data_IF_046648059587
#
_entry.id   IF_046648059587
#
_cell.length_a   1.000
_cell.length_b   1.000
_cell.length_c   1.000
_cell.angle_alpha   90.00
_cell.angle_beta   90.00
_cell.angle_gamma   90.00
#
_symmetry.space_group_name_H-M   'P 1'
#
loop_
_entity.id
_entity.type
_entity.pdbx_description
1 polymer ?
#
# COMPACT_ATOMS: atom_id res chain seq x y z
N UNK A 1 -26.60 20.28 -16.96
CA UNK A 1 -26.17 19.71 -16.52
C UNK A 1 -26.01 18.11 -16.05
N UNK A 2 -26.26 17.40 -17.57
CA UNK A 2 -26.11 16.20 -17.99
C UNK A 2 -25.01 15.63 -19.46
N UNK A 3 -24.04 17.08 -19.22
CA UNK A 3 -23.84 16.45 -20.33
C UNK A 3 -22.33 16.61 -19.98
N UNK A 4 -21.67 16.58 -19.28
CA UNK A 4 -20.47 16.56 -18.30
C UNK A 4 -20.24 14.74 -18.43
N UNK A 5 -20.88 14.04 -18.27
CA UNK A 5 -20.52 12.79 -18.03
C UNK A 5 -20.12 12.10 -19.13
N UNK A 6 -20.72 12.12 -19.85
CA UNK A 6 -20.15 11.61 -21.77
C UNK A 6 -19.02 11.31 -22.04
N UNK A 7 -18.14 11.76 -21.12
CA UNK A 7 -16.76 12.20 -21.76
C UNK A 7 -15.69 11.48 -20.62
N UNK A 8 -16.13 10.20 -19.95
CA UNK A 8 -15.38 9.33 -19.27
C UNK A 8 -15.30 8.06 -20.42
N UNK A 9 -14.84 8.94 -21.92
CA UNK A 9 -14.39 7.78 -22.77
C UNK A 9 -13.54 6.89 -22.20
N UNK A 10 -13.59 5.90 -23.35
CA UNK A 10 -12.46 4.25 -22.87
C UNK A 10 -11.54 4.78 -23.41
N UNK A 11 -10.73 5.68 -22.61
CA UNK A 11 -9.28 6.23 -22.86
C UNK A 11 -8.71 5.76 -21.74
N UNK A 12 -7.36 5.57 -22.20
CA UNK A 12 -6.22 5.15 -21.22
C UNK A 12 -5.42 6.12 -20.60
N UNK A 13 -5.23 6.03 -19.34
CA UNK A 13 -4.65 7.44 -18.65
C UNK A 13 -3.30 7.62 -19.05
N UNK A 14 -3.03 8.69 -19.30
CA UNK A 14 -1.70 9.57 -19.79
C UNK A 14 -0.27 8.33 -19.10
N UNK A 15 0.54 7.83 -20.39
CA UNK A 15 1.53 7.39 -20.03
C UNK A 15 1.46 6.25 -19.14
N UNK A 16 0.22 5.68 -19.55
CA UNK A 16 -0.34 4.33 -18.40
C UNK A 16 0.95 2.84 -19.96
N UNK A 17 0.81 3.18 -21.07
CA UNK A 17 1.36 2.66 -22.19
C UNK A 17 2.99 2.84 -21.86
N UNK A 18 3.21 4.22 -22.03
CA UNK A 18 5.08 4.07 -21.10
C UNK A 18 5.32 2.91 -19.65
N UNK A 19 4.97 3.37 -19.03
CA UNK A 19 4.87 2.33 -17.28
C UNK A 19 4.76 0.77 -17.54
N UNK A 20 3.68 0.66 -18.86
CA UNK A 20 3.60 -1.07 -19.05
C UNK A 20 4.92 -1.71 -19.64
N UNK A 21 5.45 -0.76 -20.57
CA UNK A 21 6.53 -0.76 -21.09
C UNK A 21 7.98 -0.46 -20.41
N UNK A 22 7.70 -0.19 -19.75
CA UNK A 22 8.83 0.30 -18.47
C UNK A 22 8.92 -1.35 -17.64
N UNK A 23 7.95 -1.72 -17.00
CA UNK A 23 7.99 -3.01 -16.50
C UNK A 23 8.09 -3.73 -17.10
N UNK A 24 7.79 -4.41 -18.53
CA UNK A 24 8.38 -5.09 -19.41
C UNK A 24 9.77 -4.95 -19.33
N UNK A 25 10.04 -4.11 -19.95
CA UNK A 25 11.69 -3.83 -19.51
C UNK A 25 12.46 -4.01 -18.73
N UNK A 26 12.23 -4.02 -17.28
CA UNK A 26 12.64 -4.24 -16.33
C UNK A 26 12.79 -5.85 -16.03
N UNK A 27 11.64 -6.51 -16.26
CA UNK A 27 11.92 -8.45 -16.87
C UNK A 27 11.90 -8.67 -17.39
N UNK A 28 13.06 -7.39 -18.63
CA UNK A 28 14.20 -8.29 -19.87
C UNK A 28 13.10 -8.86 -20.58
N UNK A 29 11.60 -8.54 -20.97
CA UNK A 29 10.99 -9.48 -21.96
C UNK A 29 10.57 -8.36 -23.12
N UNK A 30 10.54 -9.44 -23.91
CA UNK A 30 10.10 -8.87 -25.42
C UNK A 30 8.80 -8.72 -25.51
N UNK A 31 7.93 -8.18 -26.77
CA UNK A 31 6.55 -7.81 -26.25
C UNK A 31 5.52 -9.09 -26.64
N UNK A 32 5.98 -10.16 -26.77
CA UNK A 32 5.54 -11.82 -27.40
C UNK A 32 5.85 -11.88 -25.79
N UNK A 33 6.51 -12.46 -25.00
CA UNK A 33 6.78 -12.68 -24.13
C UNK A 33 6.12 -12.49 -23.06
N UNK A 34 5.39 -11.26 -23.11
CA UNK A 34 5.25 -10.21 -21.94
C UNK A 34 3.51 -10.20 -22.43
N UNK A 35 3.29 -10.18 -23.67
CA UNK A 35 1.50 -10.58 -24.21
C UNK A 35 1.42 -12.18 -23.52
N UNK A 36 2.43 -13.02 -23.27
CA UNK A 36 1.67 -14.47 -22.66
C UNK A 36 1.67 -14.25 -21.66
N UNK A 37 2.18 -13.94 -20.37
CA UNK A 37 2.06 -13.47 -19.33
C UNK A 37 0.57 -12.98 -19.18
N UNK A 38 -0.20 -11.60 -19.81
CA UNK A 38 -1.19 -11.44 -19.66
C UNK A 38 -2.48 -11.91 -20.71
N UNK A 39 -1.78 -13.02 -21.08
CA UNK A 39 -3.01 -13.82 -21.82
C UNK A 39 -3.41 -13.77 -22.76
N UNK A 40 -2.48 -12.60 -23.95
CA UNK A 40 -2.74 -12.20 -24.92
C UNK A 40 -2.29 -11.86 -26.02
N UNK A 41 -2.72 -11.84 -27.25
CA UNK A 41 -1.52 -11.40 -28.29
C UNK A 41 -0.49 -10.38 -28.50
N UNK A 42 0.59 -10.74 -28.96
CA UNK A 42 1.59 -9.70 -29.23
C UNK A 42 1.07 -8.80 -29.81
N UNK A 43 0.22 -8.37 -31.03
CA UNK A 43 -0.36 -7.06 -31.40
C UNK A 43 -1.58 -6.73 -30.04
N UNK A 44 -2.36 -6.59 -29.21
CA UNK A 44 -2.40 -6.72 -27.79
C UNK A 44 -1.93 -5.55 -27.22
N UNK A 45 -0.64 -6.63 -26.79
CA UNK A 45 0.01 -5.61 -25.86
C UNK A 45 0.95 -4.84 -26.93
N UNK A 46 1.12 -4.64 -27.73
CA UNK A 46 1.87 -3.59 -28.77
C UNK A 46 0.51 -2.19 -28.89
N UNK A 47 -0.64 -2.59 -28.92
CA UNK A 47 -1.59 -1.52 -28.63
C UNK A 47 -2.13 -1.11 -27.04
N UNK A 48 -1.85 -2.23 -26.04
CA UNK A 48 -1.24 -1.30 -24.69
C UNK A 48 -0.56 -0.21 -24.47
N UNK A 49 0.54 -0.38 -25.04
CA UNK A 49 2.04 -0.07 -24.42
C UNK A 49 1.99 1.40 -25.76
N UNK A 50 0.97 1.71 -26.76
CA UNK A 50 0.96 2.74 -27.33
C UNK A 50 -0.46 3.07 -27.04
N UNK A 51 -1.05 2.74 -25.66
CA UNK A 51 -2.50 3.88 -25.35
C UNK A 51 -3.47 3.10 -26.41
N UNK A 52 -3.37 3.15 -27.77
CA UNK A 52 -4.97 2.75 -28.52
C UNK A 52 -5.79 1.93 -27.88
N UNK A 53 -5.45 1.16 -27.02
CA UNK A 53 -6.44 0.02 -26.35
C UNK A 53 -6.60 0.08 -24.88
N UNK A 54 -6.97 -0.35 -24.65
CA UNK A 54 -7.33 -0.21 -22.84
C UNK A 54 -7.62 -1.71 -22.75
N UNK A 55 -6.57 -2.29 -21.46
CA UNK A 55 -5.96 -3.63 -21.36
C UNK A 55 -7.75 -3.69 -20.40
N UNK A 56 -7.81 -4.91 -20.15
CA UNK A 56 -9.05 -5.69 -19.57
C UNK A 56 -8.73 -6.07 -18.16
N UNK A 57 -9.47 -5.95 -17.27
CA UNK A 57 -8.91 -6.59 -15.77
C UNK A 57 -8.71 -7.95 -15.76
N UNK A 58 -8.79 -8.56 -16.47
CA UNK A 58 -7.97 -10.15 -16.24
C UNK A 58 -6.75 -9.97 -17.15
N UNK A 59 -6.49 -9.16 -18.24
CA UNK A 59 -4.83 -9.09 -18.22
C UNK A 59 -4.00 -8.40 -17.32
N UNK A 60 -4.74 -7.46 -16.80
CA UNK A 60 -4.17 -6.90 -15.57
C UNK A 60 -3.77 -8.07 -14.38
N UNK A 61 -5.10 -8.23 -14.34
CA UNK A 61 -4.54 -9.37 -13.10
C UNK A 61 -3.68 -10.61 -13.02
N UNK A 62 -3.60 -10.98 -14.70
CA UNK A 62 -2.55 -12.22 -14.83
C UNK A 62 -1.27 -11.34 -14.90
N UNK A 63 -0.81 -10.15 -14.82
CA UNK A 63 0.27 -9.75 -14.40
C UNK A 63 0.52 -9.89 -13.11
N UNK A 64 -0.05 -9.39 -12.17
CA UNK A 64 -0.10 -9.14 -10.60
C UNK A 64 0.95 -9.70 -9.61
N UNK A 65 1.55 -10.57 -10.40
CA UNK A 65 2.43 -11.77 -9.52
C UNK A 65 4.14 -11.37 -9.89
N UNK A 66 3.81 -10.73 -11.30
CA UNK A 66 5.68 -10.67 -11.43
C UNK A 66 5.56 -9.17 -12.04
N UNK A 67 4.68 -8.22 -12.29
CA UNK A 67 4.65 -6.84 -12.86
C UNK A 67 3.94 -6.01 -11.71
N UNK A 68 4.45 -4.39 -11.39
CA UNK A 68 3.80 -3.91 -10.24
C UNK A 68 2.22 -2.90 -10.90
N UNK A 69 1.48 -3.88 -11.00
CA UNK A 69 0.13 -3.52 -11.43
C UNK A 69 0.00 -1.86 -10.77
N UNK A 70 0.27 -1.92 -9.52
CA UNK A 70 -0.26 -0.68 -8.62
C UNK A 70 0.57 0.71 -9.47
N UNK A 71 2.18 0.55 -9.99
CA UNK A 71 2.86 1.73 -10.62
C UNK A 71 2.19 1.69 -11.76
N UNK A 72 2.02 0.85 -12.26
CA UNK A 72 1.29 0.99 -14.06
C UNK A 72 0.13 1.61 -14.18
N UNK A 73 -0.90 1.77 -13.17
CA UNK A 73 -1.93 2.32 -13.13
C UNK A 73 -1.86 3.66 -12.12
N UNK A 74 -1.25 3.78 -11.41
CA UNK A 74 -0.92 4.78 -10.41
C UNK A 74 0.28 5.74 -10.91
N UNK A 75 1.23 5.36 -11.45
CA UNK A 75 2.39 6.16 -11.49
C UNK A 75 3.55 6.28 -10.76
N UNK A 76 3.12 5.62 -9.32
CA UNK A 76 3.54 5.26 -8.25
C UNK A 76 4.01 4.34 -8.07
N UNK A 77 5.39 4.19 -7.91
CA UNK A 77 5.99 2.70 -7.65
C UNK A 77 6.10 2.64 -6.34
N UNK A 78 5.39 0.76 -6.50
CA UNK A 78 5.38 0.82 -4.72
C UNK A 78 7.01 0.23 -4.54
N UNK A 79 8.20 1.20 -3.92
CA UNK A 79 9.57 1.27 -3.51
C UNK A 79 8.89 -0.45 -2.24
N UNK A 80 9.69 -1.41 -2.73
CA UNK A 80 9.68 -2.52 -1.35
C UNK A 80 9.49 -1.77 0.01
N UNK A 81 8.36 -2.05 0.76
CA UNK A 81 7.85 -0.99 1.74
C UNK A 81 8.53 0.05 2.14
N UNK A 82 8.32 1.38 1.98
CA UNK A 82 8.80 2.38 2.84
C UNK A 82 9.80 1.76 4.02
N UNK A 83 10.50 0.85 3.90
CA UNK A 83 11.85 0.89 4.75
C UNK A 83 12.20 2.23 4.07
N UNK A 84 11.62 3.29 4.62
CA UNK A 84 11.92 4.92 5.01
C UNK A 84 12.43 4.01 6.24
N UNK A 85 13.71 4.55 6.82
CA UNK A 85 14.33 4.77 7.93
C UNK A 85 13.23 5.08 8.93
N UNK A 86 12.76 4.14 10.03
CA UNK A 86 12.25 4.75 11.23
C UNK A 86 13.41 5.64 11.88
N UNK A 87 13.02 6.75 11.78
CA UNK A 87 13.62 7.54 12.74
C UNK A 87 13.69 7.16 13.89
N UNK A 88 14.53 7.38 14.75
CA UNK A 88 14.64 7.13 15.77
C UNK A 88 13.81 7.81 16.97
N UNK A 89 13.70 9.05 16.60
CA UNK A 89 12.28 9.82 17.34
C UNK A 89 11.41 9.18 17.21
N UNK A 90 10.83 8.62 16.41
CA UNK A 90 9.43 7.85 16.29
C UNK A 90 9.35 6.70 17.11
N UNK A 91 10.47 6.12 16.91
CA UNK A 91 10.69 4.65 18.06
C UNK A 91 10.90 4.94 19.03
N UNK A 92 11.32 6.58 19.69
CA UNK A 92 11.49 6.85 21.21
C UNK A 92 9.49 7.14 21.29
N UNK A 93 8.99 8.32 20.34
CA UNK A 93 7.47 8.74 21.14
C UNK A 93 6.88 7.59 21.09
N UNK A 94 6.88 6.40 20.01
CA UNK A 94 5.94 5.22 20.25
C UNK A 94 6.23 4.63 21.81
N UNK A 95 7.46 3.91 22.06
CA UNK A 95 8.12 3.84 23.38
C UNK A 95 7.90 4.53 24.45
N UNK A 96 7.88 5.84 24.50
CA UNK A 96 7.90 6.21 25.68
C UNK A 96 6.03 6.54 26.10
N UNK A 97 4.92 6.78 25.12
CA UNK A 97 3.93 6.57 24.73
C UNK A 97 2.70 4.99 25.36
N UNK A 98 3.61 3.99 24.93
CA UNK A 98 3.62 2.48 25.39
C UNK A 98 4.33 2.45 27.15
N UNK A 99 4.97 3.19 27.56
CA UNK A 99 5.57 3.00 28.89
C UNK A 99 4.93 4.51 29.60
N UNK A 100 4.59 5.51 29.30
CA UNK A 100 3.59 6.70 29.86
C UNK A 100 2.11 5.71 29.67
N UNK A 101 1.55 5.01 29.37
CA UNK A 101 0.26 3.84 29.85
C UNK A 101 0.67 3.16 30.33
N UNK A 102 1.83 2.41 30.27
CA UNK A 102 2.06 1.27 30.97
C UNK A 102 1.89 1.91 32.83
N UNK A 103 2.76 2.72 32.43
CA UNK A 103 2.43 3.77 34.53
C UNK A 103 1.31 4.28 35.09
N UNK A 104 0.41 3.99 34.27
CA UNK A 104 -1.22 4.27 34.48
C UNK A 104 -2.10 2.95 34.23
N UNK A 105 -1.70 2.30 33.62
CA UNK A 105 -2.70 0.44 33.60
C UNK A 105 -2.12 0.07 34.52
N UNK A 106 -3.15 -0.67 34.55
CA UNK A 106 -3.24 -1.54 36.10
C UNK A 106 -2.58 -3.12 35.23
N UNK A 107 -2.56 -3.24 34.51
CA UNK A 107 -1.82 -4.42 33.87
C UNK A 107 -0.20 -4.38 33.66
N UNK A 108 0.08 -5.66 33.87
CA UNK A 108 1.13 -6.12 33.54
C UNK A 108 1.39 -6.52 32.23
N UNK A 109 2.03 -5.79 31.67
CA UNK A 109 2.75 -5.87 30.07
C UNK A 109 3.73 -6.41 30.02
N UNK A 110 3.45 -7.76 29.21
CA UNK A 110 4.73 -8.65 28.80
C UNK A 110 5.49 -7.98 27.78
N UNK A 111 7.14 -8.69 27.82
CA UNK A 111 7.34 -7.85 26.72
C UNK A 111 7.43 -8.03 25.31
N UNK A 112 6.66 -9.40 24.82
CA UNK A 112 5.97 -9.92 24.21
C UNK A 112 4.63 -8.53 23.24
N UNK A 113 3.51 -8.57 24.05
CA UNK A 113 2.84 -7.69 24.10
C UNK A 113 3.25 -6.11 23.69
N UNK A 114 4.26 -5.80 24.28
CA UNK A 114 4.83 -5.00 23.78
C UNK A 114 5.37 -4.45 22.44
N UNK A 115 6.06 -5.30 22.45
CA UNK A 115 7.00 -5.68 21.21
C UNK A 115 5.54 -5.69 19.88
N UNK A 116 4.21 -6.35 20.28
CA UNK A 116 3.23 -6.43 19.35
C UNK A 116 2.62 -4.65 19.17
N UNK A 117 2.46 -4.29 20.28
CA UNK A 117 1.72 -2.39 20.32
C UNK A 117 3.13 -1.91 19.39
N UNK A 118 4.09 -2.12 19.57
CA UNK A 118 5.42 -1.26 18.61
C UNK A 118 5.00 -1.37 17.60
N UNK A 119 4.84 -2.62 17.06
CA UNK A 119 4.60 -3.19 15.85
C UNK A 119 3.81 -2.82 14.84
N UNK A 120 2.55 -2.58 16.06
CA UNK A 120 1.08 -2.02 15.34
C UNK A 120 1.74 -0.82 14.98
N UNK A 121 1.81 0.10 15.79
CA UNK A 121 2.00 1.63 15.90
C UNK A 121 2.73 1.75 14.82
N UNK A 122 3.78 1.15 14.55
CA UNK A 122 5.09 1.26 13.11
C UNK A 122 4.29 1.26 12.15
N UNK A 123 3.22 0.10 11.71
CA UNK A 123 2.05 0.39 10.67
C UNK A 123 1.63 1.36 10.33
N UNK A 124 1.20 2.28 11.46
CA UNK A 124 0.47 3.22 11.57
C UNK A 124 1.68 4.99 11.07
N UNK A 125 2.48 4.90 10.77
CA UNK A 125 3.52 5.77 10.11
C UNK A 125 2.84 6.49 8.82
N UNK A 126 3.11 7.55 8.90
CA UNK A 126 2.51 8.41 7.56
C UNK A 126 3.27 8.43 6.15
N UNK A 127 2.99 9.05 5.20
CA UNK A 127 4.36 9.18 3.72
C UNK A 127 5.20 10.08 4.77
N UNK A 128 5.54 10.91 6.16
CA UNK A 128 6.53 11.72 6.69
C UNK A 128 7.06 10.84 7.27
N UNK A 129 6.32 9.84 7.50
CA UNK A 129 7.42 9.48 9.12
C UNK A 129 7.18 9.96 10.74
N UNK A 130 5.80 10.44 10.12
CA UNK A 130 5.33 10.70 11.55
C UNK A 130 4.03 9.91 11.97
N UNK A 131 3.51 9.76 13.28
CA UNK A 131 2.34 8.82 14.00
C UNK A 131 1.57 9.86 14.79
N UNK A 132 0.96 9.98 14.72
CA UNK A 132 -0.68 10.54 15.21
C UNK A 132 -0.32 9.87 16.38
N UNK A 133 -0.10 10.55 17.47
CA UNK A 133 0.07 10.14 18.73
C UNK A 133 -1.15 10.45 19.46
N UNK A 134 -2.14 10.93 19.03
CA UNK A 134 -3.80 10.86 19.68
C UNK A 134 -4.31 9.64 19.37
N UNK A 135 -3.76 9.32 18.02
CA UNK A 135 -4.88 7.97 17.60
C UNK A 135 -4.08 6.37 18.84
N UNK A 136 -2.78 6.41 18.80
CA UNK A 136 -1.95 5.55 19.38
C UNK A 136 -2.95 5.73 21.14
N UNK A 137 -2.47 7.21 22.06
CA UNK A 137 -3.35 7.25 23.26
C UNK A 137 -4.56 6.99 23.29
N UNK A 138 -6.12 7.16 21.60
CA UNK A 138 -6.97 6.35 22.13
C UNK A 138 -7.06 4.98 22.25
N UNK A 139 -6.09 4.45 20.76
CA UNK A 139 -5.98 3.10 21.33
C UNK A 139 -5.76 2.40 22.12
N UNK A 140 -4.92 2.51 22.78
CA UNK A 140 -4.53 2.49 24.19
C UNK A 140 -5.48 2.26 25.29
N UNK A 141 -6.00 3.51 25.46
CA UNK A 141 -7.57 3.53 26.34
C UNK A 141 -7.95 2.38 26.15
N UNK A 142 -8.64 2.09 24.29
CA UNK A 142 -9.92 0.90 24.14
C UNK A 142 -9.15 0.02 24.97
N UNK A 143 -8.13 -0.39 24.74
CA UNK A 143 -7.57 -1.79 25.43
C UNK A 143 -7.60 -2.11 27.05
N UNK A 144 -7.52 -0.62 27.46
CA UNK A 144 -7.79 -0.60 28.85
C UNK A 144 -9.46 -0.91 29.32
N UNK A 145 -10.03 -0.23 28.29
CA UNK A 145 -11.46 -0.04 28.85
C UNK A 145 -12.23 -1.43 28.42
N UNK A 146 -12.04 -2.64 27.56
CA UNK A 146 -12.56 -3.95 27.33
C UNK A 146 -12.28 -4.93 28.33
N UNK A 147 -10.96 -4.56 29.15
CA UNK A 147 -10.85 -5.41 30.25
C UNK A 147 -11.97 -5.38 31.62
N UNK A 148 -12.53 -3.84 31.37
CA UNK A 148 -13.71 -4.13 32.44
C UNK A 148 -15.02 -5.11 32.30
N UNK A 149 -14.98 -5.28 31.15
CA UNK A 149 -16.39 -5.81 30.53
C UNK A 149 -16.87 -7.43 30.65
N UNK A 150 -15.60 -7.90 31.38
CA UNK A 150 -15.04 -9.36 31.38
C UNK A 150 -15.34 -9.81 32.35
N UNK A 151 -15.56 -9.21 33.71
CA UNK A 151 -16.37 -9.68 35.24
C UNK A 151 -17.64 -9.24 35.66
N UNK A 152 -18.25 -9.30 34.80
CA UNK A 152 -19.87 -9.29 34.63
C UNK A 152 -20.47 -10.28 34.14
#
# INVERSE_FOLDING_TARGET
MLHEVSQLNNTVPEGFGLRLKAERQRLKLNQAEFAALGGVSRPSQVYYESEQRVPDVRYLAALCEKVDVMYILSGKRHTEANTKAIDASVIQAILTTIDAWENTSVRLITDRFRAELVSLFLQQVDANGKVDTDLIKSTLRILDTQSATSIC
#
